data_IF_436112172029
#
_entry.id   IF_436112172029
#
_cell.length_a   1.000
_cell.length_b   1.000
_cell.length_c   1.000
_cell.angle_alpha   90.00
_cell.angle_beta   90.00
_cell.angle_gamma   90.00
#
_symmetry.space_group_name_H-M   'P 1'
#
loop_
_entity.id
_entity.type
_entity.pdbx_description
1 polymer ?
#
# COMPACT_ATOMS: atom_id res chain seq x y z
N UNK A 1 -5.52 -49.73 12.87
CA UNK A 1 -6.18 -48.59 12.00
C UNK A 1 -5.55 -48.30 10.59
N UNK A 2 -6.57 -48.76 9.66
CA UNK A 2 -5.90 -48.94 8.15
C UNK A 2 -5.83 -47.29 7.69
N UNK A 3 -4.68 -46.46 7.84
CA UNK A 3 -4.22 -45.54 7.44
C UNK A 3 -5.06 -45.36 6.08
N UNK A 4 -5.94 -44.01 5.78
CA UNK A 4 -6.05 -44.00 4.42
C UNK A 4 -5.31 -43.45 3.61
N UNK A 5 -5.10 -44.05 2.60
CA UNK A 5 -3.60 -42.96 2.03
C UNK A 5 -4.28 -42.34 0.43
N UNK A 6 -3.99 -41.05 1.18
CA UNK A 6 -4.44 -39.22 0.15
C UNK A 6 -3.58 -39.22 -0.96
N UNK A 7 -4.25 -38.76 -1.82
CA UNK A 7 -3.36 -38.37 -2.85
C UNK A 7 -3.36 -36.85 -3.35
N UNK A 8 -2.43 -35.96 -3.27
CA UNK A 8 -2.83 -34.39 -4.06
C UNK A 8 -1.72 -34.48 -5.02
N UNK A 9 -2.60 -33.09 -5.67
CA UNK A 9 -1.42 -32.98 -7.12
C UNK A 9 -1.06 -31.96 -6.55
N UNK A 10 -0.58 -31.08 -6.29
CA UNK A 10 0.12 -29.91 -6.14
C UNK A 10 0.93 -29.29 -7.37
N UNK A 11 0.54 -28.01 -7.71
CA UNK A 11 1.32 -27.10 -8.86
C UNK A 11 2.50 -26.38 -8.11
N UNK A 12 3.44 -26.60 -8.84
CA UNK A 12 4.44 -25.94 -7.96
C UNK A 12 5.02 -24.66 -9.60
N UNK A 13 5.09 -23.27 -9.69
CA UNK A 13 5.66 -22.80 -10.08
C UNK A 13 7.05 -22.13 -9.49
N UNK A 14 8.03 -21.97 -10.95
CA UNK A 14 9.39 -21.32 -10.60
C UNK A 14 9.52 -20.62 -10.42
N UNK A 15 10.66 -19.39 -9.88
CA UNK A 15 10.33 -18.30 -10.28
C UNK A 15 11.18 -17.74 -11.96
N UNK A 16 10.78 -17.15 -12.57
CA UNK A 16 11.02 -16.33 -14.01
C UNK A 16 12.24 -15.53 -13.81
N UNK A 17 13.36 -16.23 -14.56
CA UNK A 17 14.62 -16.41 -14.93
C UNK A 17 14.65 -15.54 -16.17
N UNK A 18 15.31 -14.52 -16.16
CA UNK A 18 15.82 -13.40 -17.29
C UNK A 18 17.06 -13.42 -18.04
N UNK A 19 16.79 -14.38 -19.19
CA UNK A 19 17.90 -14.77 -20.24
C UNK A 19 18.12 -13.54 -20.98
N UNK A 20 19.48 -12.94 -20.87
CA UNK A 20 19.60 -11.43 -21.49
C UNK A 20 20.67 -11.61 -22.87
N UNK A 21 20.99 -13.05 -23.14
CA UNK A 21 21.72 -13.44 -24.33
C UNK A 21 21.94 -14.67 -24.77
N UNK A 22 21.77 -15.37 -26.05
CA UNK A 22 21.81 -16.39 -26.43
C UNK A 22 22.73 -17.49 -26.22
N UNK A 23 24.06 -16.77 -25.25
CA UNK A 23 24.95 -17.37 -24.67
C UNK A 23 24.70 -17.52 -23.49
N UNK A 24 24.08 -16.89 -22.45
CA UNK A 24 23.54 -16.97 -21.01
C UNK A 24 22.73 -18.37 -20.94
N UNK A 25 22.46 -19.19 -21.76
CA UNK A 25 21.76 -20.46 -21.52
C UNK A 25 23.17 -21.12 -21.05
N UNK A 26 23.35 -20.91 -20.11
CA UNK A 26 23.94 -21.12 -18.97
C UNK A 26 22.89 -22.36 -18.30
N UNK A 27 23.75 -24.19 -18.62
CA UNK A 27 23.13 -25.27 -18.25
C UNK A 27 23.24 -24.72 -16.06
N UNK A 28 24.01 -23.37 -15.84
CA UNK A 28 23.57 -23.54 -14.10
C UNK A 28 22.65 -22.34 -14.08
N UNK A 29 21.79 -21.98 -14.89
CA UNK A 29 20.02 -21.03 -14.75
C UNK A 29 19.18 -22.30 -14.58
N UNK A 30 19.29 -23.05 -15.39
CA UNK A 30 18.25 -24.34 -15.78
C UNK A 30 18.36 -25.10 -14.52
N UNK A 31 19.31 -25.21 -14.25
CA UNK A 31 19.63 -26.60 -12.71
C UNK A 31 19.30 -25.40 -11.75
N UNK A 32 19.54 -24.22 -11.69
CA UNK A 32 19.24 -23.66 -10.65
C UNK A 32 17.63 -23.44 -9.87
N UNK A 33 16.81 -23.30 -11.42
CA UNK A 33 15.69 -23.57 -11.19
C UNK A 33 15.25 -24.70 -10.83
N UNK A 34 15.51 -25.71 -11.49
CA UNK A 34 15.21 -27.68 -11.14
C UNK A 34 15.82 -27.17 -9.51
N UNK A 35 16.66 -26.97 -8.84
CA UNK A 35 17.13 -27.27 -7.68
C UNK A 35 16.36 -26.64 -6.58
N UNK A 36 15.48 -25.07 -6.96
CA UNK A 36 14.82 -23.83 -6.47
C UNK A 36 13.36 -24.90 -6.52
N UNK A 37 13.09 -25.53 -7.68
CA UNK A 37 12.15 -26.33 -7.79
C UNK A 37 11.92 -27.96 -6.98
N UNK A 38 13.18 -28.53 -6.83
CA UNK A 38 12.99 -29.36 -6.03
C UNK A 38 13.25 -28.94 -4.23
N UNK A 39 13.85 -28.03 -4.33
CA UNK A 39 13.59 -27.26 -3.22
C UNK A 39 12.31 -27.20 -2.37
N UNK A 40 11.06 -26.69 -3.32
CA UNK A 40 9.54 -26.67 -3.35
C UNK A 40 8.98 -27.68 -2.66
N UNK A 41 9.33 -29.17 -3.89
CA UNK A 41 8.62 -30.22 -3.49
C UNK A 41 9.32 -30.88 -1.87
N UNK A 42 10.88 -30.28 -1.48
CA UNK A 42 11.00 -30.83 -0.41
C UNK A 42 10.40 -30.55 1.17
N UNK A 43 10.32 -28.82 0.91
CA UNK A 43 8.86 -28.13 1.53
C UNK A 43 7.65 -28.42 1.63
N UNK A 44 6.93 -29.19 0.42
CA UNK A 44 5.83 -29.34 0.30
C UNK A 44 5.81 -30.97 1.36
N UNK A 45 6.57 -31.54 1.33
CA UNK A 45 6.36 -32.87 1.14
C UNK A 45 7.16 -32.62 3.07
N UNK A 46 7.49 -31.55 3.63
CA UNK A 46 8.02 -31.38 5.38
C UNK A 46 7.25 -30.68 5.52
N UNK A 47 6.04 -30.08 4.78
CA UNK A 47 4.21 -29.60 5.38
C UNK A 47 3.59 -30.48 5.89
N UNK A 48 3.79 -31.75 5.44
CA UNK A 48 2.66 -32.72 6.21
C UNK A 48 2.98 -34.24 6.61
N UNK A 49 2.51 -34.51 7.51
CA UNK A 49 3.35 -35.92 8.36
C UNK A 49 3.00 -36.95 6.81
N UNK A 50 4.06 -36.87 6.15
CA UNK A 50 4.45 -38.79 5.29
C UNK A 50 4.22 -38.48 4.23
N UNK A 51 3.71 -37.66 3.70
CA UNK A 51 3.98 -37.34 2.27
C UNK A 51 4.34 -37.92 1.67
N UNK A 52 5.41 -38.91 0.36
CA UNK A 52 5.87 -39.18 -0.62
C UNK A 52 5.38 -38.94 -1.97
N UNK A 53 6.69 -38.31 -2.35
CA UNK A 53 6.41 -38.01 -3.56
C UNK A 53 6.42 -39.20 -4.88
N UNK A 54 5.29 -39.40 -5.33
CA UNK A 54 5.24 -40.70 -6.20
C UNK A 54 5.41 -40.49 -7.30
N UNK A 55 5.36 -39.36 -8.44
CA UNK A 55 5.69 -39.26 -9.72
C UNK A 55 5.53 -38.01 -10.20
N UNK A 56 6.11 -36.97 -11.10
CA UNK A 56 6.11 -35.96 -11.89
C UNK A 56 4.70 -36.34 -13.09
N UNK A 57 3.37 -35.70 -13.21
CA UNK A 57 2.99 -35.84 -13.80
C UNK A 57 2.99 -34.68 -15.22
N UNK A 58 3.61 -33.67 -15.07
CA UNK A 58 3.83 -32.48 -16.02
C UNK A 58 5.01 -31.66 -15.58
N UNK A 59 5.68 -31.63 -16.77
CA UNK A 59 7.05 -30.69 -15.88
C UNK A 59 6.47 -28.91 -17.02
N UNK A 60 6.28 -27.99 -17.78
CA UNK A 60 6.43 -27.46 -18.35
C UNK A 60 7.11 -26.47 -18.26
N UNK A 61 8.05 -26.02 -19.16
CA UNK A 61 9.24 -24.46 -19.01
C UNK A 61 8.56 -23.39 -20.06
N UNK A 62 8.05 -22.20 -19.77
CA UNK A 62 7.40 -21.29 -20.62
C UNK A 62 8.64 -20.27 -20.49
N UNK A 63 8.89 -19.97 -21.98
CA UNK A 63 10.19 -19.11 -22.56
C UNK A 63 8.91 -17.85 -22.93
N UNK A 64 8.89 -16.71 -21.86
CA UNK A 64 8.55 -15.32 -22.74
C UNK A 64 9.77 -14.33 -22.86
N UNK A 65 9.57 -13.79 -24.04
CA UNK A 65 10.35 -12.82 -24.68
C UNK A 65 10.32 -11.82 -24.06
N UNK A 66 11.66 -11.07 -23.26
CA UNK A 66 11.29 -10.70 -21.88
C UNK A 66 11.74 -9.17 -22.78
N UNK A 67 10.86 -8.22 -23.12
CA UNK A 67 11.25 -6.80 -23.51
C UNK A 67 11.46 -5.60 -22.14
N UNK A 68 12.98 -5.43 -21.53
CA UNK A 68 13.19 -4.54 -20.51
C UNK A 68 12.33 -3.48 -20.92
N UNK A 69 12.00 -3.42 -19.66
CA UNK A 69 11.56 -1.58 -19.35
C UNK A 69 12.55 -0.33 -19.24
N UNK A 70 12.23 0.39 -20.65
CA UNK A 70 13.39 1.14 -20.57
C UNK A 70 12.74 2.47 -21.03
N UNK A 71 13.15 3.75 -21.54
CA UNK A 71 13.13 4.44 -21.98
C UNK A 71 13.04 4.74 -23.36
N UNK A 72 11.91 5.65 -24.44
CA UNK A 72 12.09 5.51 -25.70
C UNK A 72 11.76 6.49 -26.34
N UNK A 73 11.28 6.58 -28.29
CA UNK A 73 10.85 7.94 -28.33
C UNK A 73 8.83 8.27 -27.51
N UNK A 74 8.58 8.93 -28.63
CA UNK A 74 7.28 8.69 -27.80
C UNK A 74 6.56 7.93 -28.54
N UNK A 75 5.20 7.46 -27.18
CA UNK A 75 4.50 7.02 -27.82
C UNK A 75 2.81 7.86 -27.21
N UNK A 76 2.24 7.10 -27.84
CA UNK A 76 0.53 8.29 -28.15
C UNK A 76 0.16 6.91 -26.80
N UNK A 77 -0.56 7.85 -25.67
CA UNK A 77 -1.27 7.37 -24.45
C UNK A 77 -2.35 6.85 -24.91
N UNK A 78 -2.96 6.22 -24.03
CA UNK A 78 -4.74 5.51 -24.05
C UNK A 78 -5.32 6.74 -24.01
N UNK A 79 -6.58 6.73 -24.82
CA UNK A 79 -7.60 7.59 -25.27
C UNK A 79 -8.20 8.50 -23.53
N UNK A 80 -8.39 7.75 -22.52
CA UNK A 80 -8.72 8.02 -21.53
C UNK A 80 -7.95 9.36 -21.09
N UNK A 81 -6.82 8.60 -21.13
CA UNK A 81 -6.01 9.64 -20.43
C UNK A 81 -5.56 10.62 -21.34
N UNK A 82 -5.45 10.93 -22.41
CA UNK A 82 -5.64 11.47 -23.67
C UNK A 82 -6.57 12.90 -23.77
N UNK A 83 -7.64 12.41 -23.25
CA UNK A 83 -9.14 13.22 -22.87
C UNK A 83 -9.12 14.20 -21.39
N UNK A 84 -8.19 13.20 -20.64
CA UNK A 84 -8.27 13.91 -19.25
C UNK A 84 -7.01 15.21 -19.21
N UNK A 85 -6.48 15.84 -19.88
CA UNK A 85 -5.29 16.29 -20.08
C UNK A 85 -4.60 16.33 -18.66
N UNK A 86 -4.46 15.52 -18.09
CA UNK A 86 -3.22 15.44 -17.12
C UNK A 86 -2.60 15.16 -16.64
N UNK A 87 -2.09 14.58 -17.97
CA UNK A 87 -0.73 13.99 -18.47
C UNK A 87 0.49 14.87 -19.47
N UNK A 88 1.05 15.51 -19.18
CA UNK A 88 2.34 16.04 -20.24
C UNK A 88 2.67 15.09 -20.66
N UNK A 89 2.92 14.56 -22.24
CA UNK A 89 3.08 13.95 -23.02
C UNK A 89 4.08 14.84 -24.00
N UNK A 90 5.29 14.58 -23.76
CA UNK A 90 6.29 15.25 -24.66
C UNK A 90 6.20 14.26 -26.13
N UNK A 91 6.54 15.08 -26.57
CA UNK A 91 6.76 14.71 -28.26
C UNK A 91 8.32 14.80 -28.43
N UNK A 92 8.93 13.49 -28.90
CA UNK A 92 10.31 13.18 -29.00
C UNK A 92 10.51 12.00 -29.73
N UNK A 93 11.16 12.15 -30.92
CA UNK A 93 12.01 11.29 -31.66
C UNK A 93 13.11 11.00 -31.60
N UNK A 94 14.17 11.51 -30.50
CA UNK A 94 15.29 10.47 -29.64
C UNK A 94 14.99 9.30 -28.49
N UNK A 95 15.84 8.78 -28.14
CA UNK A 95 15.59 8.23 -27.33
C UNK A 95 15.91 8.69 -25.48
N UNK A 96 15.49 9.99 -26.03
CA UNK A 96 15.51 11.08 -24.49
C UNK A 96 14.44 11.32 -23.80
N UNK A 97 13.28 10.67 -23.64
CA UNK A 97 11.94 10.73 -23.11
C UNK A 97 12.01 11.03 -21.55
N UNK A 98 12.96 10.84 -20.71
CA UNK A 98 13.15 10.38 -19.57
C UNK A 98 13.77 11.85 -19.59
N UNK A 99 14.86 12.46 -20.23
CA UNK A 99 15.50 13.65 -20.35
C UNK A 99 14.21 14.79 -19.97
N UNK A 100 13.54 14.84 -21.06
CA UNK A 100 12.19 15.56 -21.27
C UNK A 100 11.48 15.60 -20.72
N UNK A 101 11.29 14.49 -20.19
CA UNK A 101 9.88 14.48 -19.05
C UNK A 101 10.37 15.46 -17.83
N UNK A 102 11.86 15.27 -17.32
CA UNK A 102 12.16 15.64 -15.85
C UNK A 102 12.12 17.26 -16.35
N UNK A 103 12.30 17.70 -17.58
CA UNK A 103 13.05 19.29 -17.94
C UNK A 103 11.80 19.82 -17.88
N UNK A 104 10.35 19.04 -18.02
CA UNK A 104 8.90 19.36 -18.52
C UNK A 104 8.46 19.82 -17.21
N UNK A 105 9.17 19.17 -16.34
CA UNK A 105 8.43 19.46 -15.01
C UNK A 105 9.44 20.66 -14.33
N UNK A 106 10.71 20.70 -14.23
CA UNK A 106 11.77 21.69 -14.00
C UNK A 106 11.32 23.29 -14.42
N UNK A 107 10.79 22.97 -16.24
CA UNK A 107 10.91 23.91 -16.56
C UNK A 107 9.57 24.28 -17.57
N UNK A 108 8.41 24.11 -16.56
CA UNK A 108 6.72 24.02 -17.26
C UNK A 108 6.69 25.14 -18.28
N UNK A 109 6.16 24.59 -19.04
CA UNK A 109 5.35 25.82 -20.53
C UNK A 109 4.15 25.77 -20.24
N UNK A 110 4.03 26.84 -20.61
CA UNK A 110 2.38 27.30 -20.58
C UNK A 110 1.66 27.12 -21.74
N UNK A 111 1.96 27.10 -22.79
CA UNK A 111 1.40 26.28 -24.09
C UNK A 111 2.13 25.60 -24.97
N UNK A 112 1.53 24.89 -25.30
CA UNK A 112 1.74 23.98 -25.92
C UNK A 112 3.09 22.94 -25.49
N UNK A 113 2.62 22.53 -23.94
CA UNK A 113 4.05 21.89 -23.20
C UNK A 113 4.62 20.48 -23.69
N UNK A 114 3.81 19.89 -25.11
CA UNK A 114 4.19 18.65 -25.02
C UNK A 114 5.28 18.74 -26.40
N UNK A 115 5.90 20.35 -26.66
CA UNK A 115 6.78 20.36 -27.74
C UNK A 115 8.41 20.63 -26.75
N UNK A 116 9.24 19.84 -27.66
CA UNK A 116 10.59 19.80 -26.90
C UNK A 116 11.23 21.13 -27.14
N UNK A 117 10.70 21.77 -28.25
CA UNK A 117 11.44 23.00 -28.44
C UNK A 117 11.35 24.31 -27.22
N UNK A 118 10.70 24.43 -26.30
CA UNK A 118 10.45 24.62 -25.14
C UNK A 118 11.96 24.31 -23.83
N UNK A 119 12.26 23.21 -24.50
CA UNK A 119 12.94 22.25 -23.33
C UNK A 119 14.17 22.14 -23.42
N UNK A 120 14.64 22.33 -24.67
CA UNK A 120 16.28 22.31 -25.58
C UNK A 120 17.03 23.20 -25.13
N UNK A 121 17.22 23.67 -24.61
CA UNK A 121 17.66 25.17 -24.00
C UNK A 121 18.32 24.31 -22.71
N UNK A 122 17.78 24.03 -21.83
CA UNK A 122 17.67 23.10 -20.46
C UNK A 122 18.68 21.65 -20.94
N UNK A 123 19.04 21.18 -22.28
CA UNK A 123 18.92 19.72 -22.65
C UNK A 123 20.35 19.56 -21.40
N UNK A 124 21.38 20.31 -21.19
CA UNK A 124 22.53 20.53 -20.57
C UNK A 124 22.40 20.43 -18.90
N UNK A 125 21.38 21.01 -18.66
CA UNK A 125 21.25 21.30 -16.95
C UNK A 125 21.18 20.02 -16.54
N UNK A 126 20.82 18.80 -16.59
CA UNK A 126 20.84 17.66 -15.30
C UNK A 126 22.15 17.10 -15.67
N UNK A 127 22.47 16.28 -14.53
CA UNK A 127 23.84 15.73 -14.66
C UNK A 127 23.50 14.19 -15.20
N UNK A 128 24.11 13.82 -16.51
CA UNK A 128 23.64 12.24 -16.42
C UNK A 128 25.33 11.56 -16.69
N UNK A 129 26.13 11.49 -15.87
CA UNK A 129 27.12 11.27 -15.96
C UNK A 129 26.86 10.33 -16.01
N UNK A 130 27.24 9.39 -17.04
CA UNK A 130 27.71 7.59 -16.89
C UNK A 130 26.43 6.63 -16.78
N UNK A 131 25.22 7.09 -17.34
CA UNK A 131 23.81 6.95 -17.59
C UNK A 131 23.73 7.37 -19.31
N UNK A 132 23.32 6.25 -19.40
CA UNK A 132 23.38 5.87 -21.27
C UNK A 132 21.86 6.00 -21.50
N UNK A 133 21.71 6.38 -22.42
CA UNK A 133 20.22 6.74 -23.12
C UNK A 133 19.89 5.63 -23.87
N UNK A 134 18.42 4.88 -24.13
CA UNK A 134 17.56 5.33 -23.42
C UNK A 134 17.94 4.85 -22.02
N UNK A 135 17.24 5.72 -20.97
CA UNK A 135 17.50 5.47 -19.00
C UNK A 135 16.49 3.83 -19.21
N UNK A 136 17.39 3.11 -18.30
CA UNK A 136 16.98 2.01 -17.82
C UNK A 136 16.53 2.43 -16.51
N UNK A 137 15.60 1.66 -15.84
CA UNK A 137 15.12 1.81 -14.49
C UNK A 137 16.54 1.59 -13.27
N UNK A 138 16.77 0.95 -13.60
CA UNK A 138 18.61 0.73 -12.70
C UNK A 138 19.27 1.90 -12.62
N UNK A 139 19.70 2.74 -13.16
CA UNK A 139 20.14 4.00 -13.20
C UNK A 139 19.19 5.00 -12.51
N UNK A 140 17.77 4.59 -11.98
CA UNK A 140 17.10 5.94 -11.57
C UNK A 140 17.77 6.42 -10.16
N UNK A 141 18.35 5.18 -9.19
CA UNK A 141 19.09 6.06 -7.96
C UNK A 141 19.91 6.62 -8.01
N UNK A 142 21.07 6.69 -9.21
CA UNK A 142 21.96 7.30 -9.52
C UNK A 142 21.57 8.56 -10.16
N UNK A 143 20.73 8.84 -11.12
CA UNK A 143 20.15 9.99 -11.52
C UNK A 143 19.83 10.71 -10.04
N UNK A 144 18.53 10.10 -9.21
CA UNK A 144 18.39 10.74 -8.31
C UNK A 144 19.61 11.44 -7.28
N UNK A 145 20.37 10.53 -7.02
CA UNK A 145 21.30 11.53 -6.09
C UNK A 145 22.20 12.10 -7.18
N UNK A 146 22.29 12.30 -8.20
CA UNK A 146 23.20 13.10 -8.79
C UNK A 146 22.53 14.73 -9.41
N UNK A 147 20.80 14.61 -9.07
CA UNK A 147 20.31 16.24 -9.31
C UNK A 147 19.36 16.60 -8.23
N UNK A 148 19.29 15.76 -6.76
CA UNK A 148 18.51 16.12 -6.12
C UNK A 148 17.09 16.09 -6.23
N UNK A 149 16.77 15.42 -7.29
CA UNK A 149 15.48 15.08 -7.65
C UNK A 149 15.04 13.66 -7.69
N UNK A 150 13.64 13.75 -6.84
CA UNK A 150 12.51 12.34 -6.63
C UNK A 150 11.84 11.92 -8.40
N UNK A 151 11.86 11.06 -8.46
CA UNK A 151 10.91 10.88 -9.55
C UNK A 151 10.43 8.79 -9.47
N UNK A 152 9.25 9.31 -9.53
CA UNK A 152 8.25 8.08 -9.50
C UNK A 152 7.65 7.72 -10.49
N UNK A 153 7.96 6.10 -11.07
CA UNK A 153 7.01 5.58 -11.58
C UNK A 153 5.98 4.66 -11.77
N UNK A 154 5.45 5.01 -12.59
CA UNK A 154 3.87 4.40 -12.57
C UNK A 154 3.80 3.66 -14.02
N UNK A 155 3.23 2.36 -13.62
CA UNK A 155 2.82 1.62 -14.75
C UNK A 155 1.25 1.83 -15.13
N UNK A 156 1.07 1.74 -16.36
CA UNK A 156 0.16 2.36 -17.35
C UNK A 156 -1.37 1.06 -17.59
N UNK A 157 -0.46 -0.22 -16.60
CA UNK A 157 -1.53 -1.53 -16.79
C UNK A 157 -2.35 -1.73 -15.70
N UNK A 158 -3.68 -0.66 -16.18
CA UNK A 158 -4.45 -1.50 -15.25
C UNK A 158 -4.81 -2.76 -15.25
N UNK A 159 -4.15 -3.84 -14.79
CA UNK A 159 -4.76 -5.08 -14.21
C UNK A 159 -3.55 -5.69 -13.56
N UNK A 160 -3.50 -5.80 -11.93
CA UNK A 160 -2.66 -6.71 -11.77
C UNK A 160 -1.67 -6.13 -11.32
N UNK A 161 -1.01 -5.14 -10.86
CA UNK A 161 0.28 -5.05 -10.38
C UNK A 161 0.51 -5.59 -9.07
N UNK A 162 0.95 -6.71 -8.85
CA UNK A 162 1.21 -7.68 -7.96
C UNK A 162 2.85 -6.99 -7.44
N UNK A 163 3.39 -6.46 -6.64
CA UNK A 163 4.49 -6.30 -6.11
C UNK A 163 5.39 -7.37 -5.85
N UNK A 164 5.99 -8.07 -6.80
CA UNK A 164 7.03 -9.65 -6.63
C UNK A 164 8.44 -9.10 -5.95
N UNK A 165 8.01 -8.55 -4.91
CA UNK A 165 9.29 -8.10 -3.61
C UNK A 165 8.87 -8.95 -2.96
N UNK A 166 9.70 -9.73 -2.43
CA UNK A 166 9.40 -10.92 -1.18
C UNK A 166 9.63 -9.63 0.19
N UNK A 167 8.47 -10.43 0.86
CA UNK A 167 8.86 -9.36 2.55
C UNK A 167 9.90 -9.55 3.05
N UNK A 168 10.91 -10.15 2.57
CA UNK A 168 12.30 -10.70 3.47
C UNK A 168 13.14 -8.95 2.67
N UNK A 169 12.93 -9.46 1.38
CA UNK A 169 14.08 -8.21 0.83
C UNK A 169 13.59 -6.60 1.07
N UNK A 170 12.12 -6.55 1.41
CA UNK A 170 11.87 -5.16 1.59
C UNK A 170 12.36 -5.02 3.01
N UNK A 171 12.03 -6.06 3.80
CA UNK A 171 12.65 -6.05 5.36
C UNK A 171 14.17 -5.74 5.41
N UNK A 172 15.09 -6.13 4.34
CA UNK A 172 16.54 -5.83 4.56
C UNK A 172 16.75 -4.45 4.17
N UNK A 173 15.90 -3.75 3.23
CA UNK A 173 16.40 -2.56 2.89
C UNK A 173 15.61 -1.39 3.74
N UNK A 174 14.57 -1.71 4.56
CA UNK A 174 14.30 -0.86 5.94
C UNK A 174 15.43 -1.05 6.83
N UNK A 175 16.49 -1.73 7.41
CA UNK A 175 17.10 -2.16 8.09
C UNK A 175 18.48 -1.54 7.29
N UNK A 176 18.93 -1.04 6.45
CA UNK A 176 20.00 -0.71 6.18
C UNK A 176 20.00 0.99 6.99
N UNK A 177 21.57 0.94 7.68
CA UNK A 177 21.95 2.64 8.09
C UNK A 177 21.46 3.65 7.46
N UNK A 178 21.85 3.61 5.94
CA UNK A 178 21.47 4.97 5.06
C UNK A 178 19.74 5.34 4.86
N UNK A 179 19.30 4.02 5.67
CA UNK A 179 16.85 4.40 5.51
C UNK A 179 16.71 4.79 6.70
N UNK A 180 17.29 4.80 8.03
CA UNK A 180 16.74 5.39 9.33
C UNK A 180 16.91 6.75 9.24
N UNK A 181 17.26 7.51 8.38
CA UNK A 181 17.63 8.73 8.01
C UNK A 181 16.12 9.16 7.33
N UNK A 182 15.18 8.44 6.56
CA UNK A 182 14.04 8.58 5.86
C UNK A 182 13.39 8.24 6.66
N UNK A 183 12.97 7.84 8.19
CA UNK A 183 11.68 7.61 9.15
C UNK A 183 11.92 8.59 9.89
N UNK A 184 12.32 10.02 9.72
CA UNK A 184 12.18 11.63 9.95
C UNK A 184 11.25 11.43 11.39
N UNK A 185 9.48 11.11 11.21
CA UNK A 185 8.56 10.99 12.50
C UNK A 185 8.72 10.16 12.75
N UNK A 186 8.73 8.46 12.63
CA UNK A 186 9.21 7.60 13.48
C UNK A 186 9.82 7.81 14.57
N UNK A 187 11.67 8.52 14.09
CA UNK A 187 12.43 8.81 14.79
C UNK A 187 12.21 9.68 15.90
N UNK A 188 10.83 10.85 15.58
CA UNK A 188 10.81 11.83 16.70
C UNK A 188 9.45 11.12 17.27
N UNK A 189 8.45 10.16 17.26
CA UNK A 189 7.64 9.48 18.09
C UNK A 189 8.50 8.41 19.44
N UNK A 190 9.69 8.06 18.21
CA UNK A 190 9.92 6.70 19.15
C UNK A 190 11.75 7.66 19.70
N UNK A 191 11.73 8.28 20.15
CA UNK A 191 13.24 9.21 20.46
C UNK A 191 14.29 7.64 20.51
N UNK A 192 13.69 6.75 21.36
CA UNK A 192 14.71 5.08 21.86
C UNK A 192 15.11 5.04 20.82
N UNK A 193 16.60 4.24 20.31
CA UNK A 193 16.83 3.96 19.49
C UNK A 193 16.88 1.99 19.55
N UNK A 194 15.98 1.44 20.50
CA UNK A 194 15.93 0.43 20.75
C UNK A 194 14.61 0.16 20.44
N UNK A 195 13.63 0.92 20.92
CA UNK A 195 12.08 1.07 20.19
C UNK A 195 12.11 0.81 18.85
N UNK A 196 12.86 1.94 18.31
CA UNK A 196 12.68 1.75 16.18
C UNK A 196 13.31 0.48 16.22
N UNK A 197 14.26 0.10 16.65
CA UNK A 197 15.07 -1.48 16.41
C UNK A 197 14.15 -2.68 16.30
N UNK A 198 12.91 -2.14 17.42
CA UNK A 198 12.20 -3.28 17.21
C UNK A 198 10.64 -3.37 15.93
N UNK A 199 10.57 -1.90 15.55
CA UNK A 199 9.90 -1.50 14.70
C UNK A 199 10.68 -1.65 12.79
N UNK A 200 11.73 -1.64 12.69
CA UNK A 200 12.22 -1.62 11.63
C UNK A 200 12.82 -3.13 11.23
N UNK A 201 12.47 -4.45 12.10
CA UNK A 201 13.31 -5.04 11.89
C UNK A 201 11.95 -6.33 11.80
N UNK A 202 12.17 -7.39 10.87
CA UNK A 202 11.10 -8.18 11.07
C UNK A 202 10.93 -9.32 12.72
N UNK A 203 10.11 -10.10 12.75
CA UNK A 203 10.23 -10.41 14.42
C UNK A 203 10.65 -12.32 14.04
N UNK A 204 11.28 -12.94 14.72
CA UNK A 204 11.60 -14.46 14.61
C UNK A 204 10.22 -15.41 14.91
N UNK A 205 9.85 -16.15 14.63
CA UNK A 205 8.78 -17.28 14.65
C UNK A 205 9.23 -18.96 14.65
N UNK A 206 8.74 -19.33 15.48
CA UNK A 206 9.42 -21.01 15.87
C UNK A 206 8.77 -21.73 14.73
N UNK A 207 8.10 -21.76 13.67
CA UNK A 207 7.31 -22.56 12.55
C UNK A 207 7.84 -24.12 12.83
N UNK A 208 8.85 -24.71 13.44
CA UNK A 208 8.69 -25.84 13.78
C UNK A 208 7.52 -26.78 14.51
N UNK A 209 7.96 -25.67 15.74
CA UNK A 209 7.55 -25.96 17.67
C UNK A 209 5.95 -25.94 17.43
N UNK A 210 5.44 -24.53 16.16
CA UNK A 210 4.03 -24.69 16.27
C UNK A 210 3.06 -25.67 15.40
N UNK A 211 3.08 -26.82 15.80
CA UNK A 211 2.70 -28.18 15.54
C UNK A 211 0.98 -28.56 15.32
N UNK A 212 0.00 -27.62 16.16
CA UNK A 212 -0.93 -27.61 16.31
C UNK A 212 -1.61 -27.19 17.24
N UNK A 213 -2.71 -26.79 17.76
CA UNK A 213 -3.88 -26.36 18.41
C UNK A 213 -3.57 -25.77 19.63
N UNK A 214 -2.66 -27.27 20.28
CA UNK A 214 -1.82 -27.12 22.10
C UNK A 214 -1.13 -25.57 22.24
N UNK A 215 -0.16 -25.86 21.36
CA UNK A 215 0.14 -24.75 21.15
C UNK A 215 -0.17 -23.27 21.81
N UNK A 216 -1.16 -22.81 21.43
CA UNK A 216 -2.19 -21.86 21.70
C UNK A 216 -2.32 -21.68 23.25
N UNK A 217 -2.31 -22.81 23.56
CA UNK A 217 -2.76 -22.83 25.29
C UNK A 217 -1.19 -22.60 26.27
N UNK A 218 -0.13 -22.11 25.42
CA UNK A 218 0.90 -21.90 26.25
C UNK A 218 0.93 -20.43 26.36
N UNK A 219 1.29 -20.34 27.80
CA UNK A 219 1.66 -19.17 28.27
C UNK A 219 2.66 -18.08 28.77
N UNK A 220 3.56 -18.49 27.99
CA UNK A 220 4.89 -18.21 28.05
C UNK A 220 5.79 -18.43 26.36
N UNK A 221 6.71 -17.43 25.88
CA UNK A 221 7.39 -17.75 24.89
C UNK A 221 7.94 -18.78 24.80
N UNK A 222 7.98 -20.11 23.67
CA UNK A 222 8.69 -20.95 24.03
C UNK A 222 10.41 -20.66 24.37
N UNK A 223 10.82 -21.77 24.95
CA UNK A 223 12.13 -21.55 24.57
C UNK A 223 13.04 -21.45 23.56
N UNK A 224 14.38 -21.09 23.24
CA UNK A 224 14.82 -20.86 22.03
C UNK A 224 15.49 -22.21 21.58
N UNK A 225 15.69 -22.96 21.65
CA UNK A 225 15.71 -24.40 21.29
C UNK A 225 14.61 -24.84 20.26
N UNK A 226 12.76 -24.00 20.70
CA UNK A 226 11.74 -24.41 19.49
C UNK A 226 11.97 -23.23 18.61
N UNK A 227 12.79 -22.52 18.62
CA UNK A 227 12.78 -21.62 16.88
C UNK A 227 14.18 -22.07 16.18
N UNK A 228 14.51 -23.52 15.74
CA UNK A 228 15.27 -24.12 15.09
C UNK A 228 14.58 -24.49 13.82
N UNK A 229 15.35 -23.78 13.12
CA UNK A 229 15.03 -23.68 11.64
C UNK A 229 15.32 -25.32 10.36
N UNK A 230 14.28 -25.26 10.33
CA UNK A 230 13.93 -27.18 9.68
C UNK A 230 14.79 -26.86 8.31
N UNK A 231 14.51 -25.66 7.30
CA UNK A 231 14.74 -25.32 6.14
C UNK A 231 16.32 -24.93 6.02
N UNK A 232 17.18 -24.08 7.27
CA UNK A 232 18.14 -23.66 6.73
C UNK A 232 19.03 -24.44 8.21
N UNK A 233 18.21 -25.68 8.24
CA UNK A 233 19.06 -26.38 10.05
C UNK A 233 20.00 -25.70 10.68
N UNK A 234 19.50 -24.79 11.27
CA UNK A 234 19.87 -23.71 11.97
C UNK A 234 19.12 -23.27 13.50
N UNK A 235 20.01 -23.26 14.27
CA UNK A 235 19.42 -22.11 15.21
C UNK A 235 19.53 -20.62 15.19
N UNK A 236 18.41 -20.23 15.41
CA UNK A 236 18.56 -18.64 15.70
C UNK A 236 19.35 -17.89 16.31
N UNK A 237 19.95 -17.10 16.25
CA UNK A 237 20.90 -15.97 17.36
C UNK A 237 20.34 -15.66 18.53
N UNK A 238 21.10 -15.59 19.58
CA UNK A 238 21.13 -15.03 20.79
C UNK A 238 19.98 -13.91 21.02
N UNK A 239 20.76 -12.75 19.84
CA UNK A 239 20.25 -11.44 19.61
C UNK A 239 19.14 -11.15 19.20
N UNK A 240 18.72 -12.37 18.38
CA UNK A 240 17.59 -12.46 17.53
C UNK A 240 16.52 -13.53 18.47
N UNK A 241 16.50 -13.98 19.45
CA UNK A 241 15.88 -14.44 20.68
C UNK A 241 15.58 -13.28 21.92
N UNK A 242 16.14 -12.50 22.06
CA UNK A 242 16.13 -11.61 23.00
C UNK A 242 15.53 -11.02 22.61
N UNK A 243 15.43 -10.47 21.35
CA UNK A 243 14.21 -9.26 20.31
C UNK A 243 12.96 -10.03 20.58
N UNK A 244 12.64 -11.20 20.91
CA UNK A 244 11.36 -12.08 20.58
C UNK A 244 11.48 -11.60 22.05
N UNK A 245 11.90 -12.33 22.88
CA UNK A 245 11.40 -11.60 24.48
C UNK A 245 11.37 -10.37 24.59
N UNK A 246 11.57 -9.20 24.26
CA UNK A 246 11.37 -7.88 23.93
C UNK A 246 9.87 -7.48 23.47
N UNK A 247 9.74 -8.23 22.41
CA UNK A 247 8.41 -8.15 21.33
C UNK A 247 6.71 -8.72 22.42
N UNK A 248 7.43 -10.08 23.15
CA UNK A 248 6.70 -10.58 23.81
C UNK A 248 6.34 -9.38 25.11
N UNK A 249 7.61 -8.89 26.01
CA UNK A 249 7.12 -7.75 27.00
C UNK A 249 6.53 -6.65 26.87
N UNK A 250 6.72 -6.26 25.53
CA UNK A 250 6.01 -5.59 24.79
C UNK A 250 4.43 -5.81 24.67
N UNK A 251 3.79 -7.14 24.15
CA UNK A 251 2.47 -7.30 23.49
C UNK A 251 2.17 -7.46 24.90
N UNK A 252 2.54 -8.01 26.16
CA UNK A 252 2.29 -8.07 27.35
C UNK A 252 1.78 -7.30 27.95
N UNK A 253 2.69 -6.16 27.88
CA UNK A 253 2.18 -4.85 28.28
C UNK A 253 0.71 -4.15 27.65
N UNK A 254 0.92 -4.47 26.22
CA UNK A 254 -0.27 -4.02 25.39
C UNK A 254 -1.59 -4.57 25.96
N UNK A 255 -1.63 -6.57 26.28
CA UNK A 255 -3.01 -7.11 26.79
C UNK A 255 -2.78 -6.57 28.35
N UNK A 256 -2.13 -6.59 29.24
CA UNK A 256 -2.42 -5.61 30.47
C UNK A 256 -3.28 -4.12 30.32
N UNK A 257 -3.01 -3.14 29.77
CA UNK A 257 -3.42 -2.57 29.03
C UNK A 257 -4.83 -2.67 28.56
N UNK A 258 -5.24 -3.33 27.39
CA UNK A 258 -6.44 -3.11 27.15
C UNK A 258 -7.49 -4.58 27.93
N UNK A 259 -6.53 -5.21 29.17
CA UNK A 259 -7.59 -5.98 29.60
C UNK A 259 -7.91 -5.24 31.23
N UNK A 260 -7.16 -3.94 31.42
CA UNK A 260 -7.65 -2.64 32.31
C UNK A 260 -8.90 -1.67 31.86
N UNK A 261 -8.41 -1.75 30.62
CA UNK A 261 -9.13 -0.34 30.04
C UNK A 261 -10.77 -0.54 29.06
N UNK A 262 -10.50 -2.02 28.54
CA UNK A 262 -11.62 -2.78 28.02
C UNK A 262 -11.67 -3.98 28.65
N UNK A 263 -11.48 -4.47 29.67
CA UNK A 263 -11.71 -5.96 30.24
C UNK A 263 -11.64 -6.75 29.13
N UNK A 264 -11.00 -6.52 27.88
CA UNK A 264 -10.88 -7.87 26.29
C UNK A 264 -9.37 -7.65 26.53
N UNK A 265 -9.22 -9.06 26.05
CA UNK A 265 -7.73 -9.60 26.18
C UNK A 265 -7.51 -9.43 24.47
N UNK A 266 -6.22 -8.52 24.18
CA UNK A 266 -6.22 -8.64 22.31
C UNK A 266 -5.53 -10.11 22.25
N UNK A 267 -4.85 -10.62 22.74
CA UNK A 267 -4.42 -12.27 21.89
C UNK A 267 -5.73 -13.01 21.71
N UNK A 268 -7.30 -12.88 22.06
CA UNK A 268 -8.41 -13.39 21.65
C UNK A 268 -8.71 -12.45 20.13
N UNK A 269 -7.96 -11.88 19.55
CA UNK A 269 -8.70 -11.07 18.10
C UNK A 269 -7.56 -11.73 17.25
N UNK A 270 -7.56 -11.93 16.07
CA UNK A 270 -6.64 -12.04 14.89
C UNK A 270 -6.19 -10.42 14.93
N UNK A 271 -7.10 -9.71 14.59
CA UNK A 271 -6.67 -8.24 14.29
C UNK A 271 -6.91 -7.08 15.21
N UNK A 272 -6.10 -6.25 15.61
CA UNK A 272 -6.43 -4.66 16.16
C UNK A 272 -7.67 -3.90 15.97
N UNK A 273 -8.37 -4.06 14.58
CA UNK A 273 -9.72 -3.26 14.26
C UNK A 273 -10.76 -4.41 14.67
N UNK A 274 -10.31 -5.54 14.91
CA UNK A 274 -11.62 -6.38 15.66
C UNK A 274 -11.42 -6.18 17.15
N UNK A 275 -10.33 -6.08 18.22
CA UNK A 275 -10.23 -5.77 18.81
C UNK A 275 -11.14 -4.63 19.09
N UNK A 276 -10.75 -2.93 18.58
CA UNK A 276 -11.12 -1.82 18.72
C UNK A 276 -12.72 -2.11 18.44
N UNK A 277 -13.40 -2.34 17.38
CA UNK A 277 -14.54 -2.51 17.66
C UNK A 277 -15.21 -3.79 18.57
N UNK A 278 -14.75 -4.51 19.12
CA UNK A 278 -15.38 -5.31 20.32
C UNK A 278 -14.78 -3.99 21.49
N UNK A 279 -14.39 -3.44 21.33
CA UNK A 279 -14.03 -2.65 22.57
C UNK A 279 -14.93 -1.69 22.67
N UNK A 280 -15.29 -1.12 21.15
CA UNK A 280 -16.40 -0.10 21.09
C UNK A 280 -17.85 -0.05 21.76
N UNK A 281 -18.41 -1.56 20.96
CA UNK A 281 -19.39 -2.07 21.09
C UNK A 281 -19.36 -2.64 23.05
N UNK A 282 -18.38 -2.84 23.04
CA UNK A 282 -18.67 -2.79 24.93
C UNK A 282 -18.54 -2.08 25.58
N UNK A 283 -18.03 -0.99 25.61
CA UNK A 283 -18.15 0.61 25.90
C UNK A 283 -19.64 1.32 25.86
N UNK A 284 -20.07 1.61 24.84
CA UNK A 284 -21.29 2.23 24.37
C UNK A 284 -21.87 1.29 24.64
N UNK A 285 -22.07 0.03 24.90
CA UNK A 285 -22.98 -0.73 24.72
C UNK A 285 -24.51 -0.94 24.18
N UNK A 286 -23.81 -0.20 22.89
CA UNK A 286 -24.57 0.10 21.21
C UNK A 286 -24.82 -1.32 21.34
N UNK A 287 -26.58 -1.40 20.62
CA UNK A 287 -27.19 -3.04 19.86
C UNK A 287 -27.26 -2.39 18.49
N UNK A 288 -26.73 -2.90 17.75
CA UNK A 288 -26.48 -2.60 15.90
C UNK A 288 -27.67 -3.22 15.74
N UNK A 289 -28.76 -3.17 14.44
CA UNK A 289 -29.50 -4.20 13.77
C UNK A 289 -28.72 -5.12 13.06
N UNK A 290 -28.71 -6.10 12.89
CA UNK A 290 -28.37 -7.24 12.13
C UNK A 290 -29.24 -7.25 10.83
N UNK A 291 -28.43 -6.72 10.01
CA UNK A 291 -29.10 -7.12 8.06
C UNK A 291 -28.85 -8.25 7.76
N UNK A 292 -30.50 -8.90 7.93
CA UNK A 292 -30.72 -9.94 7.55
C UNK A 292 -31.56 -9.92 6.10
N UNK A 293 -31.84 -10.97 5.58
CA UNK A 293 -32.66 -11.12 3.89
C UNK A 293 -33.50 -10.38 3.71
N UNK A 294 -34.14 -9.80 4.44
CA UNK A 294 -35.55 -9.20 4.62
C UNK A 294 -35.23 -7.62 4.26
N UNK A 295 -34.01 -7.58 4.54
CA UNK A 295 -33.84 -5.84 4.41
C UNK A 295 -32.10 -5.83 3.60
N UNK A 296 -31.79 -6.99 2.59
CA UNK A 296 -30.79 -6.65 1.52
C UNK A 296 -30.90 -5.65 0.81
N UNK A 297 -31.96 -5.34 -0.08
CA UNK A 297 -31.87 -4.35 -0.83
C UNK A 297 -31.55 -2.73 -0.34
N UNK A 298 -31.92 -2.64 1.13
CA UNK A 298 -31.08 -1.57 2.19
C UNK A 298 -29.57 -1.57 2.38
N UNK A 299 -29.20 -2.67 2.42
CA UNK A 299 -27.65 -2.76 2.26
C UNK A 299 -26.91 -2.91 1.36
N UNK A 300 -27.86 -3.30 0.10
CA UNK A 300 -27.07 -2.76 -1.23
C UNK A 300 -27.16 -1.24 -1.48
N UNK A 301 -28.37 -0.76 -1.10
CA UNK A 301 -28.40 0.90 -1.30
C UNK A 301 -27.08 1.41 -0.76
N UNK A 302 -26.97 1.43 0.96
CA UNK A 302 -25.91 1.77 1.08
C UNK A 302 -24.98 1.32 0.87
N UNK A 303 -24.55 0.26 1.02
CA UNK A 303 -22.85 -0.10 0.11
C UNK A 303 -22.56 0.53 -1.05
N UNK A 304 -23.40 0.39 -1.97
CA UNK A 304 -23.18 1.64 -3.47
C UNK A 304 -23.21 3.27 -3.13
N UNK A 305 -23.65 3.51 -1.87
CA UNK A 305 -23.21 4.54 -1.48
C UNK A 305 -21.77 5.02 -0.60
N UNK A 306 -20.68 4.06 -0.31
CA UNK A 306 -19.97 4.06 0.51
C UNK A 306 -19.20 4.65 -0.46
N UNK A 307 -18.27 5.89 0.21
CA UNK A 307 -16.98 6.16 -0.10
C UNK A 307 -15.74 6.29 0.51
N UNK A 308 -14.66 6.09 0.51
CA UNK A 308 -13.54 7.38 0.97
C UNK A 308 -13.53 8.37 1.59
N UNK A 309 -11.93 8.48 2.19
CA UNK A 309 -11.58 10.05 1.76
C UNK A 309 -11.73 10.92 0.82
N UNK A 310 -12.13 11.82 1.19
CA UNK A 310 -12.01 13.02 0.09
C UNK A 310 -10.31 13.59 -0.25
N UNK A 311 -9.82 13.09 -1.45
CA UNK A 311 -8.62 13.54 -1.91
C UNK A 311 -8.50 14.33 -3.35
N UNK A 312 -7.83 15.53 -3.07
CA UNK A 312 -7.87 16.25 -4.21
C UNK A 312 -7.18 17.60 -4.50
N UNK A 313 -7.05 17.66 -5.82
CA UNK A 313 -6.32 19.02 -5.71
C UNK A 313 -7.10 20.40 -6.40
N UNK A 314 -7.48 20.61 -5.93
CA UNK A 314 -8.45 22.24 -6.40
C UNK A 314 -7.08 23.17 -7.38
N UNK A 315 -5.83 23.33 -6.63
CA UNK A 315 -5.12 24.19 -7.04
C UNK A 315 -3.81 23.49 -7.40
N UNK A 316 -3.45 23.55 -8.57
CA UNK A 316 -2.26 22.41 -9.13
C UNK A 316 -0.84 23.23 -8.77
N UNK A 317 -0.92 25.12 -8.08
CA UNK A 317 0.04 25.63 -8.08
C UNK A 317 0.33 26.66 -7.08
N UNK A 318 0.20 26.89 -5.75
CA UNK A 318 0.39 27.94 -4.98
C UNK A 318 1.46 28.73 -4.49
N UNK A 319 1.94 29.75 -4.60
CA UNK A 319 3.12 30.41 -3.94
C UNK A 319 2.49 31.53 -3.33
N UNK A 320 3.06 32.04 -1.51
CA UNK A 320 3.03 32.72 -0.97
C UNK A 320 4.13 33.68 -1.02
N UNK A 321 3.75 35.06 -0.94
CA UNK A 321 4.57 36.28 -1.14
C UNK A 321 5.03 36.21 0.19
N UNK A 322 5.58 35.01 1.22
CA UNK A 322 5.87 35.16 3.06
C UNK A 322 7.33 35.76 3.55
N UNK A 323 7.18 37.42 4.18
CA UNK A 323 8.10 37.91 4.49
C UNK A 323 9.07 37.31 5.48
N UNK A 324 8.86 36.27 5.70
CA UNK A 324 9.58 35.67 6.55
C UNK A 324 10.86 34.54 6.02
N UNK A 325 10.48 34.28 4.22
CA UNK A 325 11.71 33.69 3.44
C UNK A 325 11.89 34.56 2.95
N UNK A 326 13.19 35.28 2.92
CA UNK A 326 13.87 35.93 2.52
C UNK A 326 14.43 36.20 0.93
N UNK A 327 14.72 34.81 0.44
CA UNK A 327 14.95 33.86 -0.80
C UNK A 327 14.05 34.55 -1.82
N UNK A 328 12.18 34.47 -1.29
CA UNK A 328 11.61 34.40 -2.34
C UNK A 328 10.59 35.50 -2.05
N UNK A 329 10.94 36.42 -1.05
CA UNK A 329 10.00 37.39 -0.60
C UNK A 329 10.20 39.16 -1.71
N UNK A 330 9.24 39.74 -2.26
CA UNK A 330 8.92 40.31 -2.78
C UNK A 330 8.44 41.54 -1.65
N UNK A 331 8.71 42.63 -1.41
CA UNK A 331 8.92 43.96 -0.20
C UNK A 331 7.76 45.06 -1.35
N UNK A 332 7.62 44.18 -2.57
CA UNK A 332 6.94 45.68 -3.42
C UNK A 332 5.06 44.95 -3.07
N UNK A 333 5.34 43.47 -2.98
CA UNK A 333 3.83 43.15 -2.85
C UNK A 333 3.69 42.55 -1.38
N UNK A 334 2.00 43.08 -1.21
CA UNK A 334 1.33 42.02 -0.19
C UNK A 334 1.98 41.14 0.50
N UNK A 335 2.23 40.98 1.77
CA UNK A 335 2.63 39.38 1.66
C UNK A 335 1.74 38.18 2.55
N UNK A 336 1.60 37.44 1.78
CA UNK A 336 0.99 36.26 1.78
C UNK A 336 1.60 35.12 2.49
N UNK A 337 0.10 34.15 3.04
CA UNK A 337 1.23 32.96 3.42
C UNK A 337 0.12 31.50 2.91
N UNK A 338 0.50 30.87 2.75
CA UNK A 338 0.09 29.23 2.86
C UNK A 338 -0.54 28.40 4.05
N UNK A 339 -1.92 27.95 4.87
CA UNK A 339 -1.84 27.41 5.90
C UNK A 339 -1.96 25.99 5.48
N UNK A 340 -1.74 25.09 6.86
CA UNK A 340 -1.80 23.92 6.54
C UNK A 340 -2.59 23.40 7.75
N UNK A 341 -3.83 22.75 7.42
CA UNK A 341 -5.23 22.37 8.11
C UNK A 341 -5.19 20.88 8.20
N UNK A 342 -5.00 20.26 9.58
CA UNK A 342 -5.66 19.14 9.70
C UNK A 342 -6.13 19.13 10.97
N UNK A 343 -7.34 17.95 10.47
CA UNK A 343 -8.82 17.50 11.25
C UNK A 343 -7.90 16.97 12.58
N UNK A 344 -7.48 17.27 14.05
CA UNK A 344 -7.37 16.09 14.94
C UNK A 344 -8.21 14.92 14.53
N UNK A 345 -8.34 13.91 14.73
CA UNK A 345 -9.18 12.43 14.63
C UNK A 345 -10.30 12.59 14.01
N UNK A 346 -10.20 13.11 12.61
CA UNK A 346 -11.76 13.28 11.79
C UNK A 346 -12.82 12.39 11.91
N UNK A 347 -12.16 10.97 11.84
CA UNK A 347 -12.74 9.76 11.96
C UNK A 347 -13.67 9.74 13.11
N UNK A 348 -12.57 9.78 14.42
CA UNK A 348 -12.83 9.90 16.00
C UNK A 348 -14.31 10.67 15.94
N UNK A 349 -14.21 11.97 15.76
CA UNK A 349 -15.00 12.94 15.79
C UNK A 349 -16.50 12.26 14.88
N UNK A 350 -16.22 11.57 13.80
CA UNK A 350 -17.17 11.49 13.01
C UNK A 350 -18.37 10.71 14.06
N UNK A 351 -17.31 9.79 14.72
CA UNK A 351 -18.31 8.73 15.21
C UNK A 351 -18.68 9.05 16.50
N UNK A 352 -18.56 10.19 17.23
CA UNK A 352 -18.83 10.76 18.39
C UNK A 352 -20.31 11.92 17.86
N UNK A 353 -20.41 11.72 16.27
CA UNK A 353 -21.54 12.19 16.31
C UNK A 353 -22.98 11.16 16.48
N UNK A 354 -24.19 11.45 16.06
CA UNK A 354 -25.28 10.50 15.81
C UNK A 354 -25.22 9.59 14.58
N UNK A 355 -25.25 8.20 14.57
CA UNK A 355 -25.04 7.40 13.64
C UNK A 355 -25.86 6.42 13.65
N UNK A 356 -26.34 6.07 12.23
CA UNK A 356 -27.47 4.87 12.40
C UNK A 356 -27.07 3.69 13.11
N UNK A 357 -27.96 3.50 13.58
CA UNK A 357 -27.84 1.83 14.62
C UNK A 357 -28.77 0.59 14.45
N UNK A 358 -29.98 0.72 13.34
CA UNK A 358 -31.02 -0.23 13.12
C UNK A 358 -32.30 0.62 12.87
N UNK A 359 -33.50 0.11 12.87
CA UNK A 359 -34.53 0.44 12.08
C UNK A 359 -34.35 0.18 10.61
N UNK A 360 -33.43 -0.02 10.14
CA UNK A 360 -33.16 -0.31 8.65
C UNK A 360 -34.37 -0.16 7.85
N UNK A 361 -34.99 0.74 7.18
CA UNK A 361 -35.90 0.71 6.03
C UNK A 361 -36.25 1.56 4.99
N UNK A 362 -36.66 1.41 3.59
CA UNK A 362 -36.82 2.34 2.88
C UNK A 362 -38.70 3.32 3.39
N UNK A 363 -38.95 4.22 2.93
CA UNK A 363 -39.54 5.69 3.48
C UNK A 363 -40.61 4.14 1.86
N UNK A 364 -42.21 4.58 2.86
CA UNK A 364 -43.23 4.52 2.00
C UNK A 364 -43.53 5.39 1.19
N UNK A 365 -44.29 5.30 -0.24
CA UNK A 365 -44.64 6.01 -0.92
C UNK A 365 -45.23 7.38 -0.36
N UNK A 366 -46.12 7.27 0.55
CA UNK A 366 -46.65 8.40 1.37
C UNK A 366 -45.70 9.24 1.93
N UNK A 367 -44.62 8.72 2.89
CA UNK A 367 -43.72 9.42 3.43
C UNK A 367 -42.88 9.81 2.39
N UNK A 368 -41.96 9.23 1.41
CA UNK A 368 -41.49 10.08 0.36
C UNK A 368 -42.07 11.23 -0.08
N UNK A 369 -43.58 11.00 -0.59
CA UNK A 369 -43.92 12.03 -0.62
C UNK A 369 -44.48 13.49 -0.45
N UNK A 370 -43.94 13.40 1.10
CA UNK A 370 -44.18 14.49 2.08
C UNK A 370 -42.63 14.74 2.30
N UNK A 371 -41.48 14.25 1.82
CA UNK A 371 -40.23 14.23 2.35
C UNK A 371 -39.61 15.54 1.91
N UNK A 372 -38.86 16.36 3.04
CA UNK A 372 -38.38 17.40 2.35
C UNK A 372 -36.83 17.81 3.32
N UNK A 373 -36.16 17.94 2.53
CA UNK A 373 -34.39 17.51 2.93
C UNK A 373 -34.32 18.96 4.01
N UNK A 374 -35.14 19.79 3.87
CA UNK A 374 -34.78 21.02 4.53
C UNK A 374 -35.44 20.97 6.39
N UNK A 375 -36.51 19.69 6.27
CA UNK A 375 -37.09 19.80 7.42
C UNK A 375 -36.03 18.22 8.39
N UNK A 376 -34.81 18.29 8.12
CA UNK A 376 -34.01 16.79 8.69
C UNK A 376 -33.59 17.68 9.78
N UNK A 377 -34.31 16.85 11.18
CA UNK A 377 -33.02 17.02 12.21
C UNK A 377 -31.92 16.75 12.10
N UNK A 378 -30.36 16.84 11.97
CA UNK A 378 -29.34 16.30 11.94
C UNK A 378 -28.80 15.42 13.28
N UNK A 379 -29.46 16.59 14.34
CA UNK A 379 -29.05 15.52 15.74
C UNK A 379 -30.44 14.75 16.49
N UNK A 380 -31.72 15.05 15.39
CA UNK A 380 -32.44 13.71 16.03
C UNK A 380 -32.12 12.06 15.91
N UNK A 381 -33.40 11.80 16.20
CA UNK A 381 -33.38 10.30 16.44
C UNK A 381 -33.39 9.09 14.98
N UNK A 382 -33.85 9.81 14.36
CA UNK A 382 -33.77 9.77 12.75
C UNK A 382 -32.78 9.45 11.77
N UNK A 383 -32.20 9.16 10.93
CA UNK A 383 -30.71 9.48 9.96
C UNK A 383 -31.85 9.38 8.78
N UNK A 384 -31.61 9.83 7.70
CA UNK A 384 -31.67 9.37 6.22
C UNK A 384 -30.82 9.46 5.50
N UNK A 385 -30.68 8.26 4.38
CA UNK A 385 -29.83 8.14 3.32
C UNK A 385 -30.74 8.76 1.91
N UNK A 386 -30.40 9.16 1.32
CA UNK A 386 -30.60 10.08 -0.28
C UNK A 386 -29.67 9.41 -0.98
N UNK A 387 -30.98 8.69 -2.48
CA UNK A 387 -30.25 9.10 -3.74
C UNK A 387 -31.39 10.00 -4.27
N UNK A 388 -30.61 11.03 -4.73
CA UNK A 388 -31.25 12.11 -5.61
C UNK A 388 -30.51 12.62 -6.89
N UNK A 389 -31.72 12.69 -7.45
CA UNK A 389 -30.98 13.56 -8.98
C UNK A 389 -30.51 14.80 -8.75
N UNK A 390 -29.73 15.48 -9.10
CA UNK A 390 -29.51 16.90 -8.52
C UNK A 390 -29.50 17.54 -10.43
N UNK A 391 -29.53 18.84 -10.04
CA UNK A 391 -29.55 19.58 -11.24
C UNK A 391 -28.61 20.95 -10.92
N UNK A 392 -28.03 20.79 -11.72
CA UNK A 392 -26.39 21.46 -11.43
C UNK A 392 -26.82 22.68 -12.58
N UNK A 393 -26.53 23.89 -12.12
CA UNK A 393 -26.79 24.90 -13.21
C UNK A 393 -25.68 25.13 -13.73
N UNK A 394 -26.10 25.68 -15.24
CA UNK A 394 -24.67 25.87 -16.12
C UNK A 394 -23.86 26.94 -15.97
N UNK A 395 -24.30 27.93 -15.56
CA UNK A 395 -23.61 29.00 -15.23
C UNK A 395 -22.42 29.04 -14.29
N UNK A 396 -22.53 27.70 -13.33
CA UNK A 396 -21.89 27.47 -12.63
C UNK A 396 -20.62 26.21 -12.68
N UNK A 397 -21.15 25.57 -14.13
CA UNK A 397 -19.83 24.64 -14.39
C UNK A 397 -18.55 24.63 -14.93
N UNK A 398 -18.24 26.19 -15.25
CA UNK A 398 -16.63 26.42 -15.45
C UNK A 398 -15.93 26.41 -14.14
N UNK A 399 -16.76 27.45 -13.25
CA UNK A 399 -16.32 27.92 -12.11
C UNK A 399 -16.50 27.00 -10.96
N UNK A 400 -16.71 25.53 -11.32
CA UNK A 400 -16.46 24.49 -10.16
C UNK A 400 -15.97 23.54 -10.51
N UNK A 401 -15.45 23.82 -12.39
CA UNK A 401 -14.62 22.19 -13.14
C UNK A 401 -13.69 22.04 -11.99
N UNK A 402 -12.87 22.62 -11.52
CA UNK A 402 -11.70 21.28 -10.34
C UNK A 402 -12.62 20.90 -9.04
N UNK A 403 -14.01 21.16 -8.90
CA UNK A 403 -14.75 21.11 -7.46
C UNK A 403 -15.24 19.13 -8.14
N UNK A 404 -15.25 18.39 -7.06
CA UNK A 404 -15.37 17.08 -7.03
C UNK A 404 -16.60 16.70 -8.11
#
# INVERSE_FOLDING_TARGET
>A
MDGERDTSQPYFASKTYTLLSKNDSSEMDINEAFQNQFKSFDEYIARGSGWTLKHVIRMEIQTLQYRPIGGSNYFPLPESLQRSHSVVNIRNDDQKCFLWSILAHLHPAECNPNRIAHYTAYENELDMTGISYPVQVKHIPKFENQNDVAVMFWDLKMSNCSLYISLASLVDDLVNDSSQNYFKYLSKEFPSSDDRNLLLRKGVYPYGWVDGESKFNETCLPPKDAFYNDLTKSHISDEEYNHAKDLTDVFERFRYECKSNYGLDPAHFYTSPGLAWSAALKVTKCKLELITDDIRDVYLFIESGMRGGISQISNRYAAANNKYIPKTYDSTKESSYLIYQDCNSLYGLAMSMPLPTGKFRFLRDNEQAHFNISDVDLEGEKGYILEVDLDYPEDLHDSHSDYP
#
